data_IF_476864606727
#
_entry.id   IF_476864606727
#
_cell.length_a   1.000
_cell.length_b   1.000
_cell.length_c   1.000
_cell.angle_alpha   90.00
_cell.angle_beta   90.00
_cell.angle_gamma   90.00
#
_symmetry.space_group_name_H-M   'P 1'
#
loop_
_entity.id
_entity.type
_entity.pdbx_description
1 polymer ?
#
# COMPACT_ATOMS: atom_id res chain seq x y z
N UNK A 1 1.84 4.21 9.08
CA UNK A 1 2.01 2.96 9.39
C UNK A 1 3.82 2.50 8.58
N UNK A 2 4.11 1.29 9.17
CA UNK A 2 5.59 1.31 9.42
C UNK A 2 5.65 0.07 7.52
N UNK A 3 7.16 -0.27 7.77
CA UNK A 3 7.59 -0.70 6.71
C UNK A 3 7.09 -2.33 6.71
N UNK A 4 6.98 -2.72 8.01
CA UNK A 4 6.52 -4.15 8.55
C UNK A 4 4.94 -4.19 8.44
N UNK A 5 3.58 -2.94 8.29
CA UNK A 5 3.04 -3.43 8.14
C UNK A 5 2.14 -3.76 6.43
N UNK A 6 3.04 -2.86 5.73
CA UNK A 6 3.40 -2.92 4.23
C UNK A 6 3.64 -4.31 4.21
N UNK A 7 4.84 -4.64 4.12
CA UNK A 7 4.99 -6.29 3.79
C UNK A 7 4.05 -6.75 4.13
N UNK A 8 3.64 -7.08 5.38
CA UNK A 8 1.97 -7.88 5.72
C UNK A 8 1.37 -7.40 4.57
N UNK A 9 0.86 -6.90 4.33
CA UNK A 9 -0.06 -6.44 3.16
C UNK A 9 0.03 -6.61 2.01
N UNK A 10 1.59 -6.21 1.54
CA UNK A 10 1.55 -6.90 0.30
C UNK A 10 1.61 -8.35 -0.12
N UNK A 11 2.72 -8.97 1.13
CA UNK A 11 2.36 -10.49 1.21
C UNK A 11 0.84 -10.87 0.79
N UNK A 12 0.12 -10.83 1.47
CA UNK A 12 -1.37 -10.86 1.13
C UNK A 12 -2.20 -10.25 0.35
N UNK A 13 -1.29 -9.22 -0.95
CA UNK A 13 -1.87 -9.15 -1.90
C UNK A 13 -1.45 -10.36 -3.06
N UNK A 14 -0.05 -10.50 -2.57
CA UNK A 14 0.48 -11.19 -3.57
C UNK A 14 -0.20 -12.75 -3.93
N UNK A 15 -0.22 -12.99 -2.16
CA UNK A 15 -0.78 -14.65 -2.00
C UNK A 15 -2.49 -14.71 -2.80
N UNK A 16 -3.22 -13.30 -2.82
CA UNK A 16 -4.80 -13.67 -3.33
C UNK A 16 -4.49 -13.31 -4.91
N UNK A 17 -3.05 -12.73 -5.37
CA UNK A 17 -3.94 -12.76 -6.87
C UNK A 17 -2.57 -13.70 -7.53
N UNK A 18 -1.98 -14.28 -6.37
CA UNK A 18 -1.10 -15.46 -7.46
C UNK A 18 0.38 -14.98 -7.54
N UNK A 19 0.55 -13.70 -7.36
CA UNK A 19 1.72 -13.23 -7.17
C UNK A 19 2.69 -13.52 -7.22
N UNK A 20 4.08 -13.24 -7.40
CA UNK A 20 5.27 -13.80 -6.04
C UNK A 20 5.61 -12.18 -5.78
N UNK A 21 5.94 -12.27 -4.40
CA UNK A 21 6.35 -11.35 -4.25
C UNK A 21 7.94 -10.68 -4.53
N UNK A 22 7.91 -9.60 -4.55
CA UNK A 22 9.55 -9.24 -5.20
C UNK A 22 9.90 -7.69 -4.79
N UNK A 23 10.88 -7.67 -4.57
CA UNK A 23 11.12 -6.49 -3.91
C UNK A 23 10.82 -4.79 -4.59
N UNK A 24 10.69 -5.14 -6.02
CA UNK A 24 10.64 -4.45 -7.02
C UNK A 24 9.01 -4.21 -7.24
N UNK A 25 8.40 -5.41 -6.70
CA UNK A 25 6.50 -5.23 -6.69
C UNK A 25 6.71 -4.49 -5.38
N UNK A 26 7.47 -4.70 -4.28
CA UNK A 26 6.86 -4.00 -3.00
C UNK A 26 7.18 -2.82 -3.02
N UNK A 27 7.72 -2.46 -3.91
CA UNK A 27 8.18 -0.98 -3.95
C UNK A 27 7.15 0.12 -4.38
N UNK A 28 6.71 -0.70 -5.63
CA UNK A 28 5.53 -0.06 -6.69
C UNK A 28 4.48 -0.11 -5.75
N UNK A 29 4.21 -1.34 -4.50
CA UNK A 29 3.25 -1.24 -3.94
C UNK A 29 3.20 -0.39 -3.15
N UNK A 30 4.01 0.10 -2.42
CA UNK A 30 4.42 1.54 -0.89
C UNK A 30 3.71 2.83 -1.73
N UNK A 31 4.59 2.65 -2.59
CA UNK A 31 4.12 3.93 -3.38
C UNK A 31 3.16 4.29 -3.69
N UNK A 32 2.01 2.98 -4.23
CA UNK A 32 0.85 3.29 -4.64
C UNK A 32 -0.44 3.12 -3.44
N UNK A 33 0.13 2.83 -2.23
CA UNK A 33 -0.74 2.55 -0.98
C UNK A 33 -0.50 4.51 -0.44
N UNK A 34 0.66 4.96 -0.65
CA UNK A 34 1.01 5.54 0.32
C UNK A 34 0.11 7.34 -0.08
N UNK A 35 -0.09 7.13 -2.29
CA UNK A 35 -1.03 7.97 -2.60
C UNK A 35 -2.27 7.59 -2.51
N UNK A 36 -2.68 6.50 -2.31
CA UNK A 36 -4.01 6.33 -1.51
C UNK A 36 -4.38 7.04 -0.63
N UNK A 37 -3.26 6.79 0.64
CA UNK A 37 -3.62 7.33 1.60
C UNK A 37 -3.46 8.78 1.47
N UNK A 38 -3.07 9.50 1.13
CA UNK A 38 -2.42 10.94 0.33
C UNK A 38 -4.02 11.73 0.30
N UNK A 39 -4.84 10.93 -0.48
CA UNK A 39 -5.86 11.15 -1.07
C UNK A 39 -7.37 11.18 -0.12
N UNK A 40 -6.99 9.61 0.39
CA UNK A 40 -8.15 9.74 1.74
C UNK A 40 -8.04 11.17 2.48
N UNK A 41 -6.71 11.31 3.00
CA UNK A 41 -6.33 12.32 3.59
C UNK A 41 -7.03 13.86 3.33
N UNK A 42 -6.60 13.98 2.23
CA UNK A 42 -7.04 15.19 1.43
C UNK A 42 -8.81 15.05 1.15
N UNK A 43 -9.23 14.30 1.74
CA UNK A 43 -10.84 14.61 1.41
C UNK A 43 -11.20 14.66 2.79
N UNK A 44 -10.78 14.18 3.83
CA UNK A 44 -11.05 14.24 5.18
C UNK A 44 -11.12 15.71 5.66
N UNK A 45 -9.65 16.13 4.80
CA UNK A 45 -9.95 17.56 5.29
C UNK A 45 -10.38 18.47 4.52
N UNK A 46 -11.32 18.45 3.56
CA UNK A 46 -12.16 18.72 2.41
C UNK A 46 -13.82 18.96 3.60
N UNK A 47 -13.88 17.89 3.83
CA UNK A 47 -15.16 17.57 5.09
C UNK A 47 -15.07 18.69 6.25
N UNK A 48 -14.08 18.43 6.61
CA UNK A 48 -14.17 19.52 8.12
C UNK A 48 -13.89 20.98 7.35
#
# INVERSE_FOLDING_TARGET
MNETEYREMYAEYCVEGGARPTERGFAEFVSWRKKVEALFEERDGEKT
#
